data_IF_428563583104
#
_entry.id   IF_428563583104
#
_cell.length_a   1.000
_cell.length_b   1.000
_cell.length_c   1.000
_cell.angle_alpha   90.00
_cell.angle_beta   90.00
_cell.angle_gamma   90.00
#
_symmetry.space_group_name_H-M   'P 1'
#
loop_
_entity.id
_entity.type
_entity.pdbx_description
1 polymer ?
#
# COMPACT_ATOMS: atom_id res chain seq x y z
N UNK A 1 8.76 20.43 -7.12
CA UNK A 1 9.38 19.30 -5.83
C UNK A 1 9.75 18.35 -6.85
N UNK A 2 10.80 17.67 -6.61
CA UNK A 2 11.64 16.95 -7.32
C UNK A 2 11.63 15.73 -7.13
N UNK A 3 11.83 14.44 -7.54
CA UNK A 3 10.98 13.13 -7.99
C UNK A 3 11.67 12.78 -6.30
N UNK A 4 12.94 13.07 -6.06
CA UNK A 4 13.41 12.94 -4.93
C UNK A 4 12.22 13.25 -3.24
N UNK A 5 12.10 14.26 -3.46
CA UNK A 5 11.09 14.84 -2.63
C UNK A 5 9.98 14.30 -2.49
N UNK A 6 9.16 13.89 -3.66
CA UNK A 6 7.83 13.86 -3.98
C UNK A 6 7.89 11.95 -3.40
N UNK A 7 9.14 11.33 -4.10
CA UNK A 7 9.27 9.64 -3.46
C UNK A 7 9.27 9.78 -1.91
N UNK A 8 10.20 10.42 -1.67
CA UNK A 8 10.72 10.56 0.30
C UNK A 8 9.27 10.55 1.04
N UNK A 9 8.14 11.96 0.52
CA UNK A 9 7.30 11.60 0.74
C UNK A 9 6.19 11.03 0.85
N UNK A 10 5.56 10.59 -0.22
CA UNK A 10 4.65 9.44 -0.78
C UNK A 10 4.85 7.95 -0.35
N UNK A 11 6.12 7.61 0.14
CA UNK A 11 6.36 6.10 0.01
C UNK A 11 7.29 6.46 2.11
N UNK A 12 6.48 6.40 2.41
CA UNK A 12 6.86 6.39 4.49
C UNK A 12 6.84 4.71 4.49
N UNK A 13 7.60 4.65 5.76
CA UNK A 13 8.01 3.46 6.28
C UNK A 13 6.31 2.92 6.77
N UNK A 14 5.94 1.61 6.91
CA UNK A 14 4.52 0.90 7.35
C UNK A 14 4.69 1.27 8.74
N UNK A 15 3.27 1.08 9.30
CA UNK A 15 3.52 1.19 11.25
C UNK A 15 3.18 2.41 11.74
N UNK A 16 3.15 3.58 11.14
CA UNK A 16 2.55 4.86 11.27
C UNK A 16 1.87 5.03 12.01
N UNK A 17 1.54 5.87 12.80
CA UNK A 17 0.48 6.68 13.62
C UNK A 17 -0.28 7.55 13.22
N UNK A 18 -1.45 8.10 12.80
CA UNK A 18 -2.09 9.49 12.47
C UNK A 18 -2.73 9.69 14.11
N UNK A 19 -2.84 10.35 15.11
CA UNK A 19 -3.51 10.73 15.82
C UNK A 19 -4.05 12.62 15.30
N UNK A 20 -5.47 12.30 15.68
CA UNK A 20 -6.31 13.66 15.32
C UNK A 20 -7.01 13.68 16.32
N UNK A 21 -6.49 15.20 16.62
CA UNK A 21 -7.26 15.92 18.23
C UNK A 21 -8.40 16.52 17.79
N UNK A 22 -9.11 16.74 19.00
CA UNK A 22 -10.39 17.06 19.12
C UNK A 22 -11.07 18.94 18.65
N UNK A 23 -10.51 19.57 17.61
CA UNK A 23 -10.68 20.95 17.50
C UNK A 23 -11.70 20.88 16.37
N UNK A 24 -12.86 19.88 15.86
CA UNK A 24 -14.17 20.06 15.01
C UNK A 24 -14.79 19.41 15.29
N UNK A 25 -16.33 20.16 16.08
CA UNK A 25 -17.79 19.95 16.67
C UNK A 25 -17.83 18.59 16.95
N UNK A 26 -19.03 18.60 17.87
CA UNK A 26 -19.58 17.65 18.72
C UNK A 26 -20.84 16.79 17.24
N UNK A 27 -20.51 15.59 17.43
CA UNK A 27 -21.41 14.44 16.87
C UNK A 27 -22.54 14.17 17.50
N UNK A 28 -23.57 15.02 17.40
CA UNK A 28 -24.85 13.61 17.90
C UNK A 28 -25.14 12.30 17.49
N UNK A 29 -25.60 11.84 18.03
CA UNK A 29 -25.80 10.17 18.30
C UNK A 29 -27.04 10.04 17.09
N UNK A 30 -26.03 9.07 16.52
CA UNK A 30 -27.22 8.81 15.38
C UNK A 30 -26.21 7.23 15.12
N UNK A 31 -27.01 6.41 15.65
CA UNK A 31 -27.54 4.82 14.56
C UNK A 31 -26.66 4.29 15.11
N UNK A 32 -26.66 2.81 15.91
CA UNK A 32 -26.32 1.82 15.70
C UNK A 32 -24.86 1.52 14.64
N UNK A 33 -23.46 1.37 15.50
CA UNK A 33 -22.23 1.06 15.32
C UNK A 33 -22.55 -0.34 15.65
N UNK A 34 -22.72 -1.20 14.91
CA UNK A 34 -22.28 -2.82 15.09
C UNK A 34 -20.79 -2.78 15.34
N UNK A 35 -20.23 -2.67 16.50
CA UNK A 35 -18.58 -3.04 16.40
C UNK A 35 -18.83 -4.76 16.02
N UNK A 36 -18.37 -5.26 14.40
CA UNK A 36 -18.20 -6.71 14.61
C UNK A 36 -16.72 -6.71 14.76
N UNK A 37 -16.35 -7.16 16.30
CA UNK A 37 -14.84 -7.71 16.19
C UNK A 37 -15.52 -9.25 15.26
N UNK A 38 -14.75 -9.00 14.20
CA UNK A 38 -15.15 -10.29 13.48
C UNK A 38 -14.98 -11.63 13.76
N UNK A 39 -15.55 -12.71 14.32
CA UNK A 39 -15.56 -13.40 13.94
C UNK A 39 -14.10 -14.23 13.13
N UNK A 40 -13.77 -14.90 13.51
CA UNK A 40 -12.91 -15.57 12.41
C UNK A 40 -13.47 -16.24 11.45
N UNK A 41 -13.06 -15.89 10.83
CA UNK A 41 -13.51 -16.60 8.79
C UNK A 41 -14.68 -17.79 9.09
N UNK A 42 -16.01 -17.93 9.15
CA UNK A 42 -16.74 -18.83 9.11
C UNK A 42 -16.74 -19.87 8.02
N UNK A 43 -16.23 -18.90 7.31
CA UNK A 43 -16.22 -19.80 5.94
C UNK A 43 -14.89 -20.34 5.52
N UNK A 44 -14.42 -21.59 5.71
CA UNK A 44 -12.76 -22.10 5.50
C UNK A 44 -12.53 -21.60 4.04
N UNK A 45 -13.62 -21.65 2.90
CA UNK A 45 -13.17 -21.49 1.30
C UNK A 45 -12.69 -20.38 1.21
N UNK A 46 -13.41 -18.92 1.71
CA UNK A 46 -13.22 -17.92 2.02
C UNK A 46 -11.80 -17.77 2.28
N UNK A 47 -11.35 -18.31 3.72
CA UNK A 47 -10.29 -17.83 3.89
C UNK A 47 -9.33 -18.55 2.94
N UNK A 48 -8.91 -19.52 2.97
CA UNK A 48 -8.05 -19.98 1.90
C UNK A 48 -7.99 -18.97 0.46
N UNK A 49 -9.06 -18.45 -0.11
CA UNK A 49 -8.84 -17.49 -1.29
C UNK A 49 -8.03 -16.19 -0.49
N UNK A 50 -8.51 -16.09 0.17
CA UNK A 50 -8.18 -14.84 0.78
C UNK A 50 -6.25 -14.70 1.28
N UNK A 51 -6.00 -15.83 1.87
CA UNK A 51 -4.94 -16.33 2.30
C UNK A 51 -4.00 -16.57 0.74
N UNK A 52 -4.27 -17.41 -0.34
CA UNK A 52 -3.65 -17.08 -1.29
C UNK A 52 -3.39 -16.05 -2.60
N UNK A 53 -4.47 -15.06 -2.23
CA UNK A 53 -4.40 -13.10 -2.99
C UNK A 53 -3.42 -13.16 -2.16
N UNK A 54 -2.91 -13.32 -0.73
CA UNK A 54 -1.97 -12.47 0.38
C UNK A 54 -0.47 -13.16 -0.23
N UNK A 55 -0.61 -14.41 -0.36
CA UNK A 55 0.60 -14.97 -0.77
C UNK A 55 1.38 -14.72 -1.98
N UNK A 56 -0.29 -15.01 -2.95
CA UNK A 56 0.37 -14.52 -4.65
C UNK A 56 1.09 -13.37 -4.93
N UNK A 57 0.12 -12.32 -4.36
CA UNK A 57 0.73 -10.97 -4.46
C UNK A 57 1.61 -10.18 -3.82
N UNK A 58 2.29 -11.22 -2.63
CA UNK A 58 3.56 -10.96 -1.74
C UNK A 58 4.58 -11.42 -2.44
N UNK A 59 4.57 -12.52 -3.08
CA UNK A 59 5.27 -13.34 -3.92
C UNK A 59 5.75 -12.71 -5.70
N UNK A 60 4.83 -12.09 -6.02
CA UNK A 60 4.56 -11.41 -7.30
C UNK A 60 5.13 -10.24 -6.96
N UNK A 61 4.74 -9.30 -6.11
CA UNK A 61 6.01 -8.25 -5.67
C UNK A 61 7.06 -7.95 -5.11
N UNK A 62 7.34 -9.17 -4.62
CA UNK A 62 8.99 -9.30 -4.26
C UNK A 62 9.90 -10.04 -6.21
N UNK A 63 9.33 -10.71 -7.20
CA UNK A 63 9.76 -10.86 -8.32
C UNK A 63 9.81 -9.82 -9.02
N UNK A 64 8.91 -8.65 -9.36
CA UNK A 64 8.75 -7.53 -9.89
C UNK A 64 9.48 -6.32 -9.18
N UNK A 65 10.27 -6.58 -8.02
CA UNK A 65 11.10 -5.84 -7.38
C UNK A 65 12.74 -6.49 -7.90
N UNK A 66 12.98 -7.37 -8.25
CA UNK A 66 13.91 -8.10 -8.44
C UNK A 66 14.20 -8.26 -9.89
N UNK A 67 13.04 -7.96 -10.50
CA UNK A 67 13.06 -7.78 -12.11
C UNK A 67 13.78 -6.38 -12.24
N UNK A 68 12.90 -4.87 -11.06
CA UNK A 68 13.32 -3.69 -11.35
C UNK A 68 14.78 -3.75 -11.31
N UNK A 69 15.37 -4.18 -10.41
CA UNK A 69 17.12 -4.46 -9.99
C UNK A 69 17.48 -4.69 -11.30
N UNK A 70 16.76 -5.51 -12.21
CA UNK A 70 17.81 -6.03 -13.45
C UNK A 70 17.46 -5.20 -14.38
N UNK A 71 16.60 -4.25 -14.33
CA UNK A 71 16.32 -3.32 -15.39
C UNK A 71 17.53 -2.09 -14.83
N UNK A 72 17.68 -2.07 -13.53
CA UNK A 72 18.28 -0.88 -13.21
C UNK A 72 20.02 -1.25 -13.81
N UNK A 73 20.43 -2.23 -13.56
CA UNK A 73 21.48 -3.08 -13.99
C UNK A 73 21.99 -2.86 -15.60
N UNK A 74 20.51 -3.13 -16.21
CA UNK A 74 20.90 -2.75 -17.57
C UNK A 74 20.23 -1.09 -18.24
N UNK A 75 20.56 -0.30 -17.32
CA UNK A 75 20.41 1.11 -17.61
C UNK A 75 19.00 1.59 -18.18
N UNK A 76 17.85 0.74 -17.35
CA UNK A 76 16.74 0.84 -18.32
C UNK A 76 15.77 1.56 -17.09
N UNK A 77 16.45 2.62 -16.61
CA UNK A 77 15.76 3.28 -15.34
C UNK A 77 14.19 3.57 -15.40
N UNK A 78 13.35 4.28 -16.81
CA UNK A 78 12.33 4.14 -16.40
C UNK A 78 11.42 3.10 -16.23
N UNK A 79 12.54 2.21 -17.01
CA UNK A 79 11.19 0.81 -16.99
C UNK A 79 11.89 0.19 -15.19
N UNK A 80 12.48 0.47 -14.79
CA UNK A 80 13.09 0.01 -13.29
C UNK A 80 11.76 0.83 -12.45
N UNK A 81 11.93 2.31 -12.47
CA UNK A 81 10.79 2.82 -11.61
C UNK A 81 9.48 2.35 -11.91
N UNK A 82 9.09 1.81 -13.17
CA UNK A 82 7.79 1.25 -13.30
C UNK A 82 7.43 0.51 -12.49
N UNK A 83 8.33 -0.59 -12.91
CA UNK A 83 8.19 -2.15 -12.44
C UNK A 83 8.50 -1.88 -10.93
N UNK A 84 8.73 -1.31 -10.20
CA UNK A 84 8.85 -0.90 -8.63
C UNK A 84 7.74 -0.54 -8.20
N UNK A 85 7.31 0.56 -8.98
CA UNK A 85 5.61 1.12 -8.47
C UNK A 85 5.04 -0.24 -8.59
N UNK A 86 4.60 -0.86 -9.78
CA UNK A 86 4.00 -2.54 -9.67
C UNK A 86 4.01 -2.96 -8.34
N UNK A 87 5.66 -3.51 -8.19
CA UNK A 87 5.85 -4.22 -7.10
C UNK A 87 5.02 -3.52 -5.79
N UNK A 88 5.29 -2.38 -5.71
CA UNK A 88 4.37 -1.52 -4.71
C UNK A 88 2.92 -2.04 -4.65
N UNK A 89 2.12 -1.81 -5.65
CA UNK A 89 1.02 -2.26 -6.18
C UNK A 89 0.45 -3.67 -5.48
N UNK A 90 1.11 -4.75 -5.79
CA UNK A 90 0.92 -6.02 -5.44
C UNK A 90 1.37 -6.01 -3.54
N UNK A 91 2.16 -5.42 -3.37
CA UNK A 91 2.23 -5.20 -1.27
C UNK A 91 1.36 -4.58 -0.85
N UNK A 92 0.34 -3.79 -2.10
CA UNK A 92 -0.92 -3.28 -1.24
C UNK A 92 -1.98 -4.28 -1.75
N UNK A 93 -1.63 -5.20 -2.20
CA UNK A 93 -2.92 -6.03 -2.87
C UNK A 93 -2.69 -7.11 -1.65
N UNK A 94 -1.55 -7.69 -1.32
CA UNK A 94 -1.09 -8.58 -0.18
C UNK A 94 -1.84 -8.48 0.69
N UNK A 95 -1.60 -6.77 1.32
CA UNK A 95 -2.19 -6.44 2.81
C UNK A 95 -3.66 -5.96 2.75
N UNK A 96 -4.12 -5.75 1.73
CA UNK A 96 -5.54 -5.47 1.57
C UNK A 96 -6.18 -7.35 2.03
N UNK A 97 -5.88 -8.05 1.32
CA UNK A 97 -6.15 -9.79 1.37
C UNK A 97 -5.63 -10.17 2.54
N UNK A 98 -4.31 -9.54 3.63
CA UNK A 98 -4.07 -9.86 4.56
C UNK A 98 -4.88 -9.03 6.01
N UNK A 99 -5.23 -7.88 5.46
CA UNK A 99 -6.48 -7.19 6.64
C UNK A 99 -8.04 -7.86 6.52
N UNK A 100 -8.39 -8.55 5.09
CA UNK A 100 -9.37 -9.32 4.92
C UNK A 100 -9.23 -10.45 5.61
N UNK A 101 -8.71 -11.08 5.22
CA UNK A 101 -8.09 -12.58 6.17
C UNK A 101 -8.08 -12.45 7.62
N UNK A 102 -7.33 -11.36 7.95
CA UNK A 102 -7.27 -10.94 9.72
C UNK A 102 -8.69 -10.30 10.32
N UNK A 103 -9.64 -10.28 9.09
CA UNK A 103 -10.95 -9.51 9.87
C UNK A 103 -10.34 -8.13 10.41
N UNK A 104 -10.18 -7.30 9.88
CA UNK A 104 -9.86 -5.75 10.01
C UNK A 104 -10.31 -5.24 8.32
N UNK A 105 -10.34 -5.85 7.49
CA UNK A 105 -10.97 -5.36 6.43
C UNK A 105 -12.40 -5.92 6.30
N UNK A 106 -13.44 -5.03 5.93
CA UNK A 106 -15.01 -5.99 6.02
C UNK A 106 -14.87 -6.45 3.95
N UNK A 107 -15.86 -7.32 3.94
CA UNK A 107 -15.86 -7.74 2.58
C UNK A 107 -16.16 -7.10 1.51
N UNK A 108 -16.93 -5.88 1.88
CA UNK A 108 -17.33 -5.13 1.08
C UNK A 108 -16.37 -4.01 0.53
N UNK A 109 -15.00 -4.06 1.36
CA UNK A 109 -14.26 -3.02 1.05
C UNK A 109 -13.39 -4.06 0.38
N UNK A 110 -13.08 -5.00 0.72
CA UNK A 110 -12.23 -5.97 -0.20
C UNK A 110 -12.21 -6.11 -1.63
N UNK A 111 -13.92 -6.23 -1.48
CA UNK A 111 -14.35 -6.37 -3.04
C UNK A 111 -14.27 -4.99 -4.04
N UNK A 112 -14.46 -4.11 -3.11
CA UNK A 112 -14.33 -2.27 -3.70
C UNK A 112 -12.73 -2.37 -4.16
N UNK A 113 -11.76 -2.92 -3.61
CA UNK A 113 -10.44 -2.56 -3.89
C UNK A 113 -9.94 -3.30 -5.26
N UNK A 114 -10.42 -4.55 -5.21
CA UNK A 114 -10.09 -4.80 -6.49
C UNK A 114 -10.54 -4.45 -7.79
N UNK A 115 -11.81 -3.57 -7.62
CA UNK A 115 -12.09 -2.84 -8.53
C UNK A 115 -11.65 -1.14 -8.93
N UNK A 116 -11.05 -0.46 -7.95
CA UNK A 116 -10.18 0.51 -8.19
C UNK A 116 -8.44 0.47 -7.92
N UNK A 117 -8.29 1.79 -8.68
CA UNK A 117 -6.55 1.75 -8.45
C UNK A 117 -5.87 2.31 -7.27
N UNK A 118 -5.94 1.88 -6.33
CA UNK A 118 -5.74 2.32 -4.90
C UNK A 118 -5.24 1.43 -4.16
N UNK A 119 -4.35 0.34 -4.58
CA UNK A 119 -4.04 -0.88 -3.98
C UNK A 119 -2.40 0.12 -3.48
N UNK A 120 -1.83 0.39 -4.42
CA UNK A 120 -0.29 1.72 -3.80
C UNK A 120 -0.43 2.67 -2.82
N UNK A 121 -1.27 3.27 -2.83
CA UNK A 121 -2.48 3.59 -1.11
C UNK A 121 -2.11 2.89 -0.01
N UNK A 122 -2.93 1.86 -0.11
CA UNK A 122 -3.02 0.52 0.71
C UNK A 122 -1.89 0.13 1.89
N UNK A 123 -0.71 -0.12 0.58
CA UNK A 123 0.79 -0.18 0.87
C UNK A 123 1.20 0.78 2.01
N UNK A 124 0.68 2.05 2.00
CA UNK A 124 0.92 3.35 3.11
C UNK A 124 -0.20 4.00 4.36
N UNK A 125 -1.17 2.59 4.39
CA UNK A 125 -1.85 2.79 5.13
C UNK A 125 -1.23 3.47 6.57
N UNK A 126 -1.94 3.96 7.60
CA UNK A 126 -1.83 4.33 8.65
C UNK A 126 -2.34 4.03 9.75
N UNK A 127 -2.31 3.74 10.54
CA UNK A 127 -3.11 3.35 12.08
C UNK A 127 -3.59 4.77 12.16
N UNK A 128 -5.01 4.66 12.27
CA UNK A 128 -6.00 6.00 12.94
C UNK A 128 -6.50 6.19 14.47
N UNK A 129 -6.33 7.01 15.11
CA UNK A 129 -5.82 7.23 15.83
C UNK A 129 -7.17 8.55 16.72
N UNK A 130 -8.40 8.89 16.73
CA UNK A 130 -9.15 9.45 17.01
C UNK A 130 -10.67 9.69 17.09
N UNK A 131 -10.67 10.83 17.36
CA UNK A 131 -12.81 10.86 17.77
C UNK A 131 -13.44 11.22 16.64
N UNK A 132 -12.49 11.92 15.37
CA UNK A 132 -13.04 12.21 14.08
C UNK A 132 -13.66 11.66 13.27
N UNK A 133 -15.45 12.18 12.62
CA UNK A 133 -16.14 11.03 11.87
C UNK A 133 -15.48 10.33 11.23
N UNK A 134 -14.47 11.24 10.15
CA UNK A 134 -14.03 10.58 9.17
C UNK A 134 -13.12 9.70 9.52
N UNK A 135 -12.90 9.57 10.99
CA UNK A 135 -11.61 8.40 11.59
C UNK A 135 -12.12 7.62 12.29
N UNK A 136 -12.73 6.10 11.82
CA UNK A 136 -13.14 5.11 12.06
C UNK A 136 -11.60 4.15 12.82
N UNK A 137 -11.81 4.56 14.41
CA UNK A 137 -10.77 3.44 14.55
C UNK A 137 -10.55 2.30 14.22
N UNK A 138 -9.20 2.15 13.78
CA UNK A 138 -8.71 1.37 12.16
C UNK A 138 -7.65 1.93 10.85
N UNK A 139 -7.86 1.78 10.04
CA UNK A 139 -6.87 2.45 8.99
C UNK A 139 -7.32 3.76 8.47
N UNK A 140 -6.14 4.93 8.32
CA UNK A 140 -6.23 5.71 6.92
C UNK A 140 -5.25 5.39 5.92
N UNK A 141 -5.85 5.71 4.56
CA UNK A 141 -5.49 5.74 3.38
C UNK A 141 -5.69 7.04 2.53
N UNK A 142 -4.25 7.56 2.24
CA UNK A 142 -3.83 8.72 1.75
C UNK A 142 -3.98 8.54 0.12
N UNK A 143 -5.41 8.70 -0.65
CA UNK A 143 -5.62 7.99 -2.17
C UNK A 143 -4.78 9.26 -3.12
N UNK A 144 -4.13 10.29 -2.57
CA UNK A 144 -3.09 11.26 -3.30
C UNK A 144 -2.06 10.37 -3.84
N UNK A 145 -1.85 9.64 -2.62
CA UNK A 145 -0.54 8.68 -3.04
C UNK A 145 -1.01 7.54 -4.19
N UNK A 146 -1.62 7.14 -4.01
CA UNK A 146 -2.19 6.51 -5.86
C UNK A 146 -1.95 7.04 -6.88
N UNK A 147 -2.91 8.28 -6.83
CA UNK A 147 -2.60 9.31 -7.88
C UNK A 147 -1.41 9.50 -8.85
N UNK A 148 -0.35 9.86 -7.60
CA UNK A 148 0.77 10.43 -7.87
C UNK A 148 1.57 9.02 -8.28
N UNK A 149 1.47 8.03 -7.93
CA UNK A 149 2.31 6.28 -7.83
C UNK A 149 2.05 6.32 -8.91
N UNK A 150 0.11 6.14 -9.85
CA UNK A 150 -0.15 5.88 -10.99
C UNK A 150 0.59 7.21 -12.36
N UNK A 151 0.71 8.12 -11.92
CA UNK A 151 0.89 9.03 -12.60
C UNK A 151 2.52 9.41 -13.43
N UNK A 152 3.38 8.91 -12.32
CA UNK A 152 4.79 8.70 -12.23
C UNK A 152 4.89 7.14 -12.94
N UNK A 153 4.05 6.11 -12.70
CA UNK A 153 4.42 4.84 -13.32
C UNK A 153 4.22 5.11 -15.19
N UNK A 154 2.95 5.99 -15.41
CA UNK A 154 2.11 6.21 -16.46
C UNK A 154 3.42 7.05 -17.42
N UNK A 155 4.08 7.83 -16.78
CA UNK A 155 5.11 9.12 -17.43
C UNK A 155 6.28 7.66 -17.96
N UNK A 156 6.58 6.83 -16.84
CA UNK A 156 7.81 5.95 -16.67
C UNK A 156 7.67 4.74 -17.78
N UNK A 157 6.20 4.82 -18.46
CA UNK A 157 5.83 3.37 -19.33
C UNK A 157 5.39 4.49 -20.98
N UNK A 158 4.56 5.21 -20.56
CA UNK A 158 4.24 5.97 -22.84
C UNK A 158 4.89 6.47 -22.51
N UNK A 159 5.41 6.67 -24.45
CA UNK A 159 5.75 8.23 -24.86
C UNK A 159 4.86 9.10 -25.09
N UNK A 160 5.00 10.35 -25.34
CA UNK A 160 4.05 11.45 -25.74
C UNK A 160 4.90 12.13 -26.59
N UNK A 161 3.80 13.63 -27.14
CA UNK A 161 4.86 14.83 -27.84
C UNK A 161 5.18 15.88 -26.37
N UNK A 162 4.76 15.09 -25.34
CA UNK A 162 5.22 16.22 -23.97
C UNK A 162 6.19 15.29 -23.01
N UNK A 163 6.16 13.70 -23.42
CA UNK A 163 6.61 12.89 -22.28
C UNK A 163 7.36 11.97 -22.94
N UNK A 164 8.96 12.22 -22.45
CA UNK A 164 10.05 10.99 -22.96
C UNK A 164 10.50 10.35 -21.55
N UNK A 165 9.91 8.85 -21.50
CA UNK A 165 10.60 8.41 -20.13
C UNK A 165 11.98 8.39 -20.28
N UNK A 166 13.47 7.66 -21.52
CA UNK A 166 14.31 7.98 -21.38
C UNK A 166 14.46 9.04 -20.58
N UNK A 167 14.69 10.13 -20.57
CA UNK A 167 14.96 11.47 -20.16
C UNK A 167 14.56 12.09 -19.07
N UNK A 168 13.17 11.55 -18.70
CA UNK A 168 12.37 11.85 -17.63
C UNK A 168 12.93 11.11 -16.13
N UNK A 169 13.70 9.88 -16.27
CA UNK A 169 14.21 9.18 -15.02
C UNK A 169 15.74 8.80 -15.21
N UNK A 170 16.22 8.80 -14.48
CA UNK A 170 17.64 8.42 -14.04
C UNK A 170 18.02 7.26 -12.86
N UNK A 171 19.39 7.03 -13.07
CA UNK A 171 19.71 5.93 -12.53
C UNK A 171 19.24 6.30 -10.90
N UNK A 172 19.66 7.44 -10.62
CA UNK A 172 19.53 8.37 -8.90
C UNK A 172 18.01 8.08 -8.33
N UNK A 173 16.76 8.17 -9.56
CA UNK A 173 15.60 8.16 -9.51
C UNK A 173 15.23 6.24 -9.01
N UNK A 174 16.02 5.75 -10.21
CA UNK A 174 15.41 4.25 -9.94
C UNK A 174 15.74 3.77 -8.84
N UNK A 175 17.05 3.94 -8.15
CA UNK A 175 18.23 3.22 -7.15
C UNK A 175 17.10 4.06 -5.95
N UNK A 176 16.48 5.21 -5.83
CA UNK A 176 15.54 5.95 -4.57
C UNK A 176 14.60 4.99 -4.57
N UNK A 177 13.55 4.63 -5.35
CA UNK A 177 12.10 4.33 -5.24
C UNK A 177 12.38 2.49 -5.38
N UNK A 178 13.65 1.99 -5.42
CA UNK A 178 13.64 0.65 -5.44
C UNK A 178 13.67 0.46 -4.33
N UNK A 179 14.90 1.36 -3.71
CA UNK A 179 15.73 1.20 -2.15
C UNK A 179 14.54 1.62 -0.76
N UNK A 180 13.32 2.34 -1.28
CA UNK A 180 12.21 2.38 -0.90
C UNK A 180 11.21 1.69 -0.37
N UNK A 181 10.48 0.97 -1.76
CA UNK A 181 9.78 -0.11 -1.80
C UNK A 181 10.51 -1.09 -1.16
N UNK A 182 11.68 -1.51 -1.10
CA UNK A 182 12.56 -2.87 -0.40
C UNK A 182 12.39 -2.82 0.97
N UNK A 183 12.40 -1.53 1.17
CA UNK A 183 12.85 -1.10 3.37
C UNK A 183 11.37 -1.21 3.30
N UNK A 184 10.05 -1.07 3.01
CA UNK A 184 8.81 -1.49 3.02
C UNK A 184 8.82 -2.57 3.27
N UNK A 185 8.88 -3.76 2.22
CA UNK A 185 8.82 -4.97 2.11
C UNK A 185 9.49 -5.72 3.47
N UNK A 186 10.87 -5.26 3.76
CA UNK A 186 11.36 -5.67 4.34
C UNK A 186 11.13 -5.17 6.34
N UNK A 187 10.26 -4.16 6.89
CA UNK A 187 9.29 -3.60 7.53
C UNK A 187 8.18 -4.14 8.12
N UNK A 188 7.55 -4.58 6.72
CA UNK A 188 6.50 -5.38 6.88
C UNK A 188 6.78 -7.03 7.15
N UNK A 189 8.03 -7.40 6.55
CA UNK A 189 8.04 -9.11 7.25
C UNK A 189 8.61 -9.00 8.11
N UNK A 190 9.70 -8.14 8.55
CA UNK A 190 9.72 -7.88 10.16
C UNK A 190 8.56 -8.26 11.19
N UNK A 191 7.83 -7.18 11.00
CA UNK A 191 6.55 -6.74 11.88
C UNK A 191 5.78 -7.88 11.77
N UNK A 192 5.55 -8.71 10.15
CA UNK A 192 4.66 -10.29 10.34
C UNK A 192 5.48 -11.23 11.12
N UNK A 193 7.16 -11.31 10.97
CA UNK A 193 7.65 -12.44 11.65
C UNK A 193 7.80 -12.11 13.13
N UNK A 194 7.79 -11.08 13.97
CA UNK A 194 7.85 -10.32 15.28
C UNK A 194 6.67 -11.00 16.05
N UNK A 195 5.40 -10.51 15.29
CA UNK A 195 4.26 -10.64 16.18
C UNK A 195 3.37 -11.73 15.77
N UNK A 196 3.85 -12.80 14.94
CA UNK A 196 3.09 -14.28 14.09
C UNK A 196 1.85 -13.66 13.70
N UNK A 197 1.90 -12.29 12.99
CA UNK A 197 0.30 -11.84 12.62
C UNK A 197 0.32 -11.23 11.22
N UNK A 198 -0.43 -11.03 10.30
CA UNK A 198 0.01 -10.67 8.90
C UNK A 198 -1.24 -9.47 8.81
N UNK A 199 -0.94 -8.27 7.82
CA UNK A 199 -1.38 -7.32 7.59
C UNK A 199 -1.21 -5.77 8.83
N UNK A 200 -2.41 -5.15 9.18
CA UNK A 200 -2.72 -4.16 9.84
C UNK A 200 -2.52 -4.59 11.17
N UNK A 201 -2.74 -5.24 11.64
CA UNK A 201 -2.64 -7.00 13.42
C UNK A 201 -0.88 -6.79 13.18
N UNK A 202 -0.32 -7.15 11.65
CA UNK A 202 1.38 -7.26 12.40
C UNK A 202 1.97 -5.76 12.12
N UNK A 203 1.83 -4.78 12.09
CA UNK A 203 1.83 -3.84 11.80
C UNK A 203 1.62 -2.88 13.01
N UNK A 204 0.52 -2.35 13.65
CA UNK A 204 0.38 -1.58 14.45
C UNK A 204 -0.14 -2.39 15.65
N UNK A 205 0.68 -3.23 16.39
CA UNK A 205 0.30 -4.29 17.65
C UNK A 205 1.36 -3.39 19.04
#
# INVERSE_FOLDING_TARGET
>A
MTFQEVIEEIISLPGCFLVFDEDGEKAQDTANVEHVFLDMFKDKEKAEKAFSVFTTSKNNSLELLDEAKVLLKNKSYARAVALTIMSYEELGKSQIAADYYSGVLPESEYKKAFKQHKKTAYANRYAAIGSHEKVKHGYFVDNSVAKTLESIRQSALYADENNNPSENFDEEDALLIIRKVNKHHESIQHAEWLNGRIGSKALFK
#
